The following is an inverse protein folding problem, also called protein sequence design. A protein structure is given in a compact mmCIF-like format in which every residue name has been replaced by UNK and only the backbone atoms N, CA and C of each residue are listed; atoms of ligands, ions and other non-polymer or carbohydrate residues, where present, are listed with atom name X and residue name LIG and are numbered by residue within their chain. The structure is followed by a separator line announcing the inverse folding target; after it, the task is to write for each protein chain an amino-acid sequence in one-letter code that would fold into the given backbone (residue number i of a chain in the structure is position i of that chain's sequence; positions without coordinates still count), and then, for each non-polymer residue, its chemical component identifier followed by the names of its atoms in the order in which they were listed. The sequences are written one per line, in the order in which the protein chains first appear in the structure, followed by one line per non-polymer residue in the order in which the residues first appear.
data_IF_341417839913
#
_entry.id   IF_341417839913
#
_cell.length_a   1.000
_cell.length_b   1.000
_cell.length_c   1.000
_cell.angle_alpha   90.00
_cell.angle_beta   90.00
_cell.angle_gamma   90.00
#
_symmetry.space_group_name_H-M   'P 1'
#
loop_
_entity.id
_entity.type
_entity.pdbx_description
1 polymer ?
#
# COMPACT_ATOMS: atom_id res chain seq x y z
N UNK A 1 -19.32 -34.26 17.43
CA UNK A 1 -19.09 -33.01 16.59
C UNK A 1 -18.24 -31.96 16.51
N UNK A 2 -17.05 -31.75 16.14
CA UNK A 2 -16.15 -31.21 16.44
C UNK A 2 -15.19 -29.58 16.45
N UNK A 3 -15.62 -29.11 17.22
CA UNK A 3 -14.51 -27.86 17.56
C UNK A 3 -14.21 -26.68 16.73
N UNK A 4 -15.69 -25.93 15.89
CA UNK A 4 -15.48 -25.03 14.70
C UNK A 4 -15.34 -23.79 15.50
N UNK A 5 -14.52 -23.42 16.67
CA UNK A 5 -14.11 -21.78 16.76
C UNK A 5 -14.72 -20.95 15.06
N UNK A 6 -16.40 -20.01 15.47
CA UNK A 6 -17.01 -19.33 14.71
C UNK A 6 -15.58 -19.04 13.37
N UNK A 7 -15.85 -19.11 12.32
CA UNK A 7 -15.00 -19.14 11.25
C UNK A 7 -14.73 -17.88 10.84
N UNK A 8 -16.35 -16.81 11.05
CA UNK A 8 -16.15 -15.61 10.72
C UNK A 8 -15.08 -14.75 12.46
N UNK A 9 -15.20 -15.38 13.58
CA UNK A 9 -14.75 -15.31 14.77
C UNK A 9 -12.77 -14.75 14.71
N UNK A 10 -13.01 -15.72 13.87
CA UNK A 10 -11.45 -16.21 14.03
C UNK A 10 -10.43 -15.32 12.87
N UNK A 11 -11.66 -15.13 11.63
CA UNK A 11 -11.57 -13.88 10.60
C UNK A 11 -11.53 -12.74 10.94
N UNK A 12 -11.93 -12.40 11.83
CA UNK A 12 -12.37 -11.05 12.42
C UNK A 12 -10.95 -10.48 12.95
N UNK A 13 -10.63 -11.22 14.05
CA UNK A 13 -9.26 -11.21 14.82
C UNK A 13 -7.80 -10.68 13.21
N UNK A 14 -8.05 -11.80 12.32
CA UNK A 14 -6.87 -11.26 11.24
C UNK A 14 -7.26 -10.38 10.33
N UNK A 15 -8.32 -10.47 9.92
CA UNK A 15 -9.04 -8.76 9.11
C UNK A 15 -8.37 -7.60 10.11
N UNK A 16 -9.02 -7.64 11.40
CA UNK A 16 -7.93 -6.14 12.05
C UNK A 16 -6.47 -6.25 12.35
N UNK A 17 -6.07 -7.54 12.71
CA UNK A 17 -5.07 -7.46 12.58
C UNK A 17 -3.64 -6.38 10.96
N UNK A 18 -4.65 -7.25 10.03
CA UNK A 18 -4.32 -6.72 8.41
C UNK A 18 -4.56 -5.37 7.91
N UNK A 19 -5.97 -4.77 8.07
CA UNK A 19 -6.35 -3.82 7.99
C UNK A 19 -6.64 -2.63 9.09
N UNK A 20 -6.23 -2.86 9.96
CA UNK A 20 -6.55 -2.34 11.22
C UNK A 20 -8.14 -1.90 11.21
N UNK A 21 -7.99 -1.64 12.82
CA UNK A 21 -9.46 -1.64 13.51
C UNK A 21 -10.54 -0.23 13.05
N UNK A 22 -9.96 1.14 12.53
CA UNK A 22 -11.10 1.92 12.53
C UNK A 22 -11.35 1.58 10.57
N UNK A 23 -10.62 0.87 10.15
CA UNK A 23 -11.12 0.69 8.75
C UNK A 23 -12.22 -0.65 8.58
N UNK A 24 -11.78 -1.42 9.61
CA UNK A 24 -12.81 -2.78 9.67
C UNK A 24 -13.85 -2.30 10.42
N UNK A 25 -14.12 -1.24 11.31
CA UNK A 25 -14.72 -0.99 11.67
C UNK A 25 -16.21 -0.12 10.46
N UNK A 26 -15.57 0.53 10.03
CA UNK A 26 -16.31 1.59 9.01
C UNK A 26 -16.72 0.70 7.82
N UNK A 27 -15.81 -0.52 7.20
CA UNK A 27 -16.53 -1.53 6.12
C UNK A 27 -17.54 -2.37 7.36
N UNK A 28 -17.36 -2.91 8.14
CA UNK A 28 -18.55 -3.39 8.97
C UNK A 28 -19.86 -2.60 8.98
N UNK A 29 -19.77 -1.54 9.14
CA UNK A 29 -20.82 0.00 8.71
C UNK A 29 -22.02 -0.23 7.45
N UNK A 30 -20.92 -0.01 6.95
CA UNK A 30 -21.15 0.15 5.40
C UNK A 30 -21.69 -1.22 4.61
N UNK A 31 -21.05 -2.48 5.71
CA UNK A 31 -21.59 -3.67 4.89
C UNK A 31 -23.02 -4.38 5.95
N UNK A 32 -23.82 -3.59 6.56
CA UNK A 32 -24.70 -4.34 7.64
C UNK A 32 -25.92 -4.36 7.20
N UNK A 33 -26.53 -4.34 5.89
CA UNK A 33 -27.48 -4.40 4.77
C UNK A 33 -27.76 -5.92 5.06
N UNK A 34 -29.19 -6.32 4.96
CA UNK A 34 -29.46 -7.95 4.53
C UNK A 34 -28.56 -8.26 3.10
N UNK A 35 -28.39 -7.59 2.62
CA UNK A 35 -27.89 -7.55 0.78
C UNK A 35 -26.85 -7.83 1.05
N UNK A 36 -26.01 -7.17 1.75
CA UNK A 36 -24.23 -7.16 2.10
C UNK A 36 -23.59 -8.21 3.04
N UNK A 37 -24.35 -7.84 3.77
CA UNK A 37 -24.16 -9.28 4.61
C UNK A 37 -23.73 -10.60 4.54
N UNK A 38 -24.08 -10.97 3.79
CA UNK A 38 -23.79 -12.73 3.36
C UNK A 38 -22.58 -12.26 2.50
N UNK A 39 -22.22 -11.39 1.76
CA UNK A 39 -20.39 -11.33 0.86
C UNK A 39 -19.56 -10.98 1.91
N UNK A 40 -19.89 -10.09 3.50
CA UNK A 40 -19.33 -9.93 4.48
C UNK A 40 -18.63 -11.15 4.89
N UNK A 41 -19.76 -11.76 5.75
CA UNK A 41 -19.44 -13.35 6.53
C UNK A 41 -18.94 -14.24 5.54
N UNK A 42 -19.04 -14.28 4.27
CA UNK A 42 -17.92 -14.90 2.95
C UNK A 42 -16.69 -14.67 2.94
N UNK A 43 -16.37 -13.50 2.96
CA UNK A 43 -15.43 -12.52 2.73
C UNK A 43 -14.57 -12.92 4.12
N UNK A 44 -15.16 -12.27 5.35
CA UNK A 44 -14.47 -12.33 6.87
C UNK A 44 -13.92 -14.18 6.65
N UNK A 45 -14.99 -15.20 6.90
CA UNK A 45 -14.76 -16.47 7.29
C UNK A 45 -13.39 -17.01 5.81
N UNK A 46 -13.86 -16.84 4.73
CA UNK A 46 -12.91 -17.05 3.85
C UNK A 46 -11.14 -16.85 3.49
N UNK A 47 -11.02 -15.33 3.29
CA UNK A 47 -10.14 -14.48 3.08
C UNK A 47 -9.47 -14.90 4.26
N UNK A 48 -10.22 -14.09 5.57
CA UNK A 48 -8.93 -13.93 6.63
C UNK A 48 -9.06 -15.04 7.50
N UNK A 49 -9.95 -16.01 7.81
CA UNK A 49 -9.89 -16.81 8.36
C UNK A 49 -9.28 -18.37 7.88
N UNK A 50 -9.46 -18.74 6.72
CA UNK A 50 -8.71 -19.73 5.77
C UNK A 50 -7.44 -19.32 4.99
N UNK A 51 -7.52 -17.98 4.68
CA UNK A 51 -6.12 -17.91 3.55
C UNK A 51 -4.92 -16.82 4.06
N UNK A 52 -5.10 -16.06 5.19
CA UNK A 52 -4.54 -15.13 6.02
C UNK A 52 -3.88 -16.25 7.04
N UNK A 53 -4.52 -17.10 7.80
CA UNK A 53 -4.01 -18.20 8.84
C UNK A 53 -3.02 -18.90 8.52
N UNK A 54 -2.91 -19.21 7.01
CA UNK A 54 -2.05 -20.66 7.17
C UNK A 54 -0.48 -19.77 7.11
N UNK A 55 0.65 -21.24 7.98
CA UNK A 55 1.91 -20.29 8.17
C UNK A 55 1.90 -20.66 7.10
N UNK A 56 2.56 -20.78 5.75
CA UNK A 56 3.67 -20.98 4.79
C UNK A 56 4.32 -19.59 4.27
N UNK A 57 3.15 -18.58 4.45
CA UNK A 57 3.58 -17.11 3.78
C UNK A 57 3.58 -16.38 4.93
N UNK A 58 4.56 -15.13 5.73
CA UNK A 58 4.46 -14.17 6.04
C UNK A 58 3.16 -13.23 6.00
N UNK A 59 2.84 -12.47 6.57
CA UNK A 59 1.69 -11.55 6.38
C UNK A 59 2.30 -10.25 5.56
N UNK A 60 3.37 -9.93 5.81
CA UNK A 60 4.06 -9.29 5.00
C UNK A 60 4.30 -9.96 3.39
N UNK A 61 4.78 -11.18 3.13
CA UNK A 61 4.59 -11.68 1.66
C UNK A 61 3.38 -11.80 1.33
N UNK A 62 2.53 -11.82 1.97
CA UNK A 62 0.67 -12.45 1.48
C UNK A 62 0.66 -10.56 0.94
N UNK A 63 0.42 -9.52 1.79
CA UNK A 63 0.15 -8.05 1.28
C UNK A 63 1.12 -8.04 -0.07
N UNK A 64 2.42 -7.83 0.31
CA UNK A 64 3.42 -7.66 -1.27
C UNK A 64 2.14 -8.62 -2.22
N UNK A 65 1.72 -10.09 -2.30
CA UNK A 65 1.19 -10.71 -3.27
C UNK A 65 0.02 -10.02 -3.59
N UNK A 66 -0.51 -9.45 -3.01
CA UNK A 66 -1.86 -8.80 -3.10
C UNK A 66 -1.92 -7.29 -3.49
N UNK A 67 -0.98 -6.46 -3.42
CA UNK A 67 -0.44 -5.46 -4.17
C UNK A 67 -0.26 -5.76 -5.60
N UNK A 68 0.10 -6.35 -5.85
CA UNK A 68 0.58 -6.93 -7.40
C UNK A 68 -0.69 -7.84 -7.92
N UNK A 69 -1.32 -8.29 -7.25
CA UNK A 69 -2.78 -9.06 -7.33
C UNK A 69 -3.66 -7.77 -8.09
N UNK A 70 -3.84 -7.21 -7.05
CA UNK A 70 -5.11 -5.92 -6.91
C UNK A 70 -4.49 -4.95 -8.05
N UNK A 71 -3.29 -4.71 -8.21
CA UNK A 71 -3.23 -4.07 -9.54
C UNK A 71 -3.52 -4.24 -10.90
N UNK A 72 -2.87 -5.91 -10.93
CA UNK A 72 -3.13 -6.15 -12.35
C UNK A 72 -5.15 -6.35 -12.50
N UNK A 73 -5.46 -6.57 -11.57
CA UNK A 73 -7.29 -6.28 -11.74
C UNK A 73 -8.03 -4.94 -11.40
N UNK A 74 -6.87 -4.32 -11.53
CA UNK A 74 -7.33 -2.45 -11.63
C UNK A 74 -8.09 -2.73 -10.36
N UNK A 75 -8.44 -2.77 -9.13
CA UNK A 75 -8.74 -2.90 -8.07
C UNK A 75 -8.78 -1.36 -7.09
N UNK A 76 -8.66 -0.66 -7.92
CA UNK A 76 -8.13 0.71 -6.94
C UNK A 76 -8.40 0.40 -5.25
N UNK A 77 -9.72 1.02 -5.09
CA UNK A 77 -9.93 0.85 -3.71
C UNK A 77 -9.53 -0.06 -3.24
N UNK A 78 -9.39 -1.56 -3.06
CA UNK A 78 -8.79 -2.03 -2.29
C UNK A 78 -7.46 -2.30 -2.48
N UNK A 79 -6.74 -1.88 -3.64
CA UNK A 79 -5.35 -1.81 -3.67
C UNK A 79 -4.77 -0.59 -2.51
N UNK A 80 -5.69 0.34 -2.33
CA UNK A 80 -5.27 1.61 -1.34
C UNK A 80 -5.55 0.73 0.09
N UNK A 81 -6.79 0.25 0.55
CA UNK A 81 -6.27 -0.74 1.36
C UNK A 81 -5.91 -1.96 2.25
N UNK A 82 -5.06 -2.66 0.88
CA UNK A 82 -4.25 -3.62 1.18
C UNK A 82 -2.63 -2.52 1.21
N UNK A 83 -2.74 -1.68 0.65
CA UNK A 83 -0.71 -0.84 0.80
C UNK A 83 -1.01 -0.34 2.37
N UNK A 84 -2.37 -0.04 3.06
CA UNK A 84 -2.18 0.39 4.19
C UNK A 84 -2.15 -0.73 5.16
N UNK A 85 -2.63 -2.26 4.42
CA UNK A 85 -2.21 -3.23 5.74
C UNK A 85 -0.94 -3.74 5.36
N UNK A 86 -0.34 -3.77 4.11
CA UNK A 86 1.71 -3.92 3.68
C UNK A 86 1.84 -3.43 5.03
N UNK A 87 1.88 -1.93 5.65
CA UNK A 87 3.10 -1.31 6.01
C UNK A 87 2.60 -1.81 7.05
N UNK A 88 1.28 -2.09 7.54
CA UNK A 88 0.87 -2.68 8.89
C UNK A 88 1.61 -3.69 9.58
N UNK A 89 1.81 -4.67 8.23
CA UNK A 89 2.55 -6.26 7.86
C UNK A 89 3.99 -5.91 8.36
N UNK A 90 4.57 -4.99 8.21
CA UNK A 90 5.94 -5.08 8.62
C UNK A 90 7.10 -4.70 7.20
N UNK A 91 5.57 -3.79 6.11
CA UNK A 91 6.69 -4.06 4.26
C UNK A 91 6.82 -2.25 4.90
N UNK A 92 8.32 -1.86 3.92
CA UNK A 92 8.59 -1.11 3.89
C UNK A 92 7.60 0.47 2.54
N UNK A 93 7.23 1.30 2.79
CA UNK A 93 7.35 2.09 1.54
C UNK A 93 7.91 1.52 0.52
N UNK A 94 9.48 1.42 0.73
CA UNK A 94 10.20 1.11 -0.42
C UNK A 94 9.86 -0.33 -0.90
N UNK A 95 9.71 -1.63 -0.20
CA UNK A 95 9.07 -2.81 -0.53
C UNK A 95 7.99 -2.72 -1.90
N UNK A 96 6.52 -1.50 -0.71
CA UNK A 96 5.77 -1.51 -1.66
C UNK A 96 5.88 -0.66 -3.20
N UNK A 97 6.34 0.13 -3.16
CA UNK A 97 7.50 0.41 -4.42
C UNK A 97 7.67 -0.17 -5.43
N UNK A 98 8.90 -1.09 -4.80
CA UNK A 98 9.37 -1.74 -5.54
C UNK A 98 8.34 -2.85 -6.00
N UNK A 99 7.68 -3.29 -5.54
CA UNK A 99 6.46 -4.67 -5.69
C UNK A 99 5.46 -3.63 -6.85
N UNK A 100 5.12 -2.38 -6.99
CA UNK A 100 4.40 -1.72 -7.84
C UNK A 100 5.07 -1.89 -9.40
N UNK A 101 6.79 -1.23 -8.83
CA UNK A 101 7.23 -1.60 -10.57
C UNK A 101 7.50 -2.74 -10.87
N UNK A 102 7.80 -3.84 -10.04
CA UNK A 102 7.96 -5.18 -10.74
C UNK A 102 6.77 -5.36 -11.57
N UNK A 103 5.48 -5.06 -10.70
CA UNK A 103 3.87 -5.45 -11.49
C UNK A 103 3.82 -4.60 -12.51
N UNK A 104 4.64 -3.48 -13.13
CA UNK A 104 4.35 -2.46 -13.88
C UNK A 104 4.92 -3.02 -15.11
N UNK A 105 5.75 -4.25 -15.36
CA UNK A 105 6.80 -4.91 -16.30
C UNK A 105 5.77 -5.74 -16.87
N UNK A 106 5.15 -6.40 -16.08
CA UNK A 106 3.76 -7.71 -16.66
C UNK A 106 2.69 -7.07 -17.08
N UNK A 107 2.11 -5.74 -15.98
CA UNK A 107 0.43 -5.48 -16.25
C UNK A 107 0.80 -3.95 -16.69
N UNK A 108 1.38 -3.68 -17.49
CA UNK A 108 1.95 -2.73 -18.42
C UNK A 108 1.46 -0.77 -17.21
N UNK A 109 2.89 -0.18 -17.85
CA UNK A 109 3.12 1.32 -17.07
C UNK A 109 1.64 2.09 -17.01
N UNK A 110 0.55 2.13 -17.63
CA UNK A 110 -0.56 2.64 -17.20
C UNK A 110 -1.09 2.49 -15.92
N UNK A 111 -0.90 0.73 -15.34
CA UNK A 111 -1.52 0.50 -14.23
C UNK A 111 -0.47 0.88 -13.04
N UNK A 112 0.86 0.85 -13.75
CA UNK A 112 1.91 1.00 -12.47
C UNK A 112 1.95 2.32 -12.01
N UNK A 113 1.15 3.52 -13.03
CA UNK A 113 1.23 5.04 -12.59
C UNK A 113 0.44 4.80 -11.57
N UNK A 114 -1.18 4.28 -11.86
CA UNK A 114 -2.15 4.44 -11.28
C UNK A 114 -2.08 3.69 -10.04
N UNK A 115 -1.48 2.90 -10.19
CA UNK A 115 -0.87 2.00 -8.44
C UNK A 115 -0.11 2.75 -7.72
N UNK A 116 0.75 3.40 -8.07
CA UNK A 116 2.06 4.59 -7.85
C UNK A 116 0.92 5.62 -6.84
N UNK A 117 0.06 6.54 -7.37
CA UNK A 117 -0.99 7.62 -7.16
C UNK A 117 -1.99 6.80 -5.84
N UNK A 118 -2.27 5.74 -6.24
CA UNK A 118 -3.05 5.21 -4.92
C UNK A 118 -2.48 4.94 -3.99
N UNK A 119 -1.01 4.34 -4.41
CA UNK A 119 -0.26 3.92 -3.01
C UNK A 119 0.46 5.03 -2.20
N UNK A 120 0.80 5.99 -3.00
CA UNK A 120 0.83 7.36 -2.24
C UNK A 120 0.07 8.36 -1.45
N UNK A 121 -1.45 8.47 -2.53
CA UNK A 121 -2.13 9.14 -1.04
C UNK A 121 -2.70 8.47 -0.12
N UNK A 122 -2.30 6.75 0.26
CA UNK A 122 -2.60 6.15 1.22
C UNK A 122 -1.67 6.15 2.35
N UNK A 123 0.07 5.99 1.68
CA UNK A 123 0.97 7.03 2.23
C UNK A 123 0.78 8.32 3.10
N UNK A 124 0.43 8.76 1.91
CA UNK A 124 0.56 10.61 2.79
C UNK A 124 -1.02 10.94 3.43
N UNK A 125 -1.57 9.88 3.58
CA UNK A 125 -2.98 10.10 4.90
C UNK A 125 -2.73 9.03 6.10
N UNK A 126 -2.04 8.38 5.54
CA UNK A 126 -1.23 7.59 6.98
C UNK A 126 -0.70 8.57 7.60
N UNK A 127 0.39 9.44 7.40
CA UNK A 127 1.20 10.66 7.65
C UNK A 127 0.54 11.27 8.22
N UNK A 128 -0.02 11.73 7.99
CA UNK A 128 -1.28 13.07 8.12
C UNK A 128 -1.65 12.91 9.62
N UNK A 129 -2.50 11.29 9.73
CA UNK A 129 -2.81 11.07 10.81
C UNK A 129 -2.01 10.24 12.00
N UNK A 130 -0.96 10.69 11.48
CA UNK A 130 0.09 9.84 12.51
C UNK A 130 0.32 8.65 12.57
N UNK A 131 0.15 7.54 11.48
CA UNK A 131 0.42 6.03 11.74
C UNK A 131 1.21 5.88 11.11
N UNK A 132 1.94 6.14 10.53
CA UNK A 132 3.14 5.96 9.74
C UNK A 132 4.15 7.15 9.37
N UNK A 133 5.54 6.72 9.23
CA UNK A 133 6.16 7.99 9.03
C UNK A 133 7.12 7.45 7.55
N UNK A 134 6.85 8.25 6.57
CA UNK A 134 7.41 8.19 5.08
C UNK A 134 8.78 7.69 5.22
N UNK A 135 9.05 6.85 4.70
CA UNK A 135 10.57 6.47 4.18
C UNK A 135 11.49 7.59 3.21
N UNK A 136 12.65 7.50 3.01
CA UNK A 136 13.05 7.75 1.86
C UNK A 136 14.60 7.13 1.39
N UNK A 137 14.97 6.54 0.14
CA UNK A 137 15.77 5.92 -0.23
C UNK A 137 16.95 6.95 -0.88
N UNK A 138 16.63 8.03 -0.49
CA UNK A 138 17.60 9.27 -0.62
C UNK A 138 17.66 9.17 -2.15
N UNK A 139 17.12 8.39 -3.35
CA UNK A 139 17.13 8.48 -4.70
C UNK A 139 16.79 10.17 -5.31
N UNK A 140 15.80 10.04 -4.46
CA UNK A 140 14.75 11.02 -4.66
C UNK A 140 15.35 13.12 -4.75
N UNK A 141 16.50 12.69 -4.88
CA UNK A 141 17.08 13.68 -4.50
C UNK A 141 17.95 14.28 -5.82
N UNK A 142 18.28 14.03 -6.59
CA UNK A 142 19.18 13.32 -7.75
C UNK A 142 18.75 14.40 -9.10
N UNK A 143 17.52 15.37 -9.05
CA UNK A 143 17.46 15.85 -10.05
C UNK A 143 18.34 17.16 -10.28
N UNK A 144 18.65 16.69 -11.90
CA UNK A 144 20.17 17.47 -12.10
C UNK A 144 19.59 18.64 -11.93
N UNK A 145 18.46 19.57 -12.09
CA UNK A 145 17.88 20.63 -12.21
C UNK A 145 18.04 21.52 -10.71
N UNK A 146 17.76 20.44 -9.46
CA UNK A 146 18.17 21.10 -8.09
C UNK A 146 19.34 21.39 -7.90
N UNK A 147 20.86 20.90 -8.63
CA UNK A 147 22.24 21.31 -8.67
C UNK A 147 22.40 22.96 -8.98
N UNK A 148 21.75 23.12 -9.82
CA UNK A 148 22.24 24.70 -10.72
C UNK A 148 21.71 25.92 -9.91
N UNK A 149 21.13 25.97 -8.56
CA UNK A 149 20.86 27.07 -8.11
C UNK A 149 21.89 27.91 -7.21
N UNK A 150 23.24 26.62 -7.31
CA UNK A 150 24.45 27.15 -6.08
C UNK A 150 25.69 27.77 -6.87
N UNK A 151 25.55 27.72 -8.52
CA UNK A 151 26.89 28.28 -8.98
C UNK A 151 26.45 29.87 -9.18
N UNK A 152 27.36 30.53 -8.55
CA UNK A 152 27.15 32.25 -7.75
C UNK A 152 27.97 32.48 -9.82
N UNK A 153 27.19 33.87 -9.95
CA UNK A 153 27.68 34.68 -11.07
C UNK A 153 29.63 34.81 -11.02
N UNK A 154 29.52 34.58 -12.19
CA UNK A 154 31.17 34.66 -12.87
C UNK A 154 31.57 36.44 -12.73
N UNK A 155 31.90 36.83 -12.13
CA UNK A 155 32.37 38.46 -12.61
C UNK A 155 32.72 38.07 -14.24
N UNK A 156 32.52 39.13 -15.17
CA UNK A 156 33.10 39.62 -16.64
C UNK A 156 33.99 39.99 -16.19
N UNK A 157 35.48 39.03 -16.89
CA UNK A 157 36.63 39.50 -17.15
C UNK A 157 36.54 40.93 -18.24
N UNK A 158 37.19 41.60 -17.36
CA UNK A 158 37.48 43.35 -18.83
C UNK A 158 38.39 42.73 -19.63
N UNK A 159 38.31 43.42 -20.93
CA UNK A 159 38.48 43.51 -22.08
C UNK A 159 40.06 43.89 -21.97
N UNK A 160 41.02 43.66 -22.26
CA UNK A 160 41.80 44.55 -22.21
C UNK A 160 42.62 44.29 -23.67
N UNK A 161 42.74 45.10 -24.22
CA UNK A 161 43.02 46.00 -25.60
C UNK A 161 44.41 45.44 -25.67
N UNK A 162 45.19 45.15 -26.86
CA UNK A 162 46.34 45.47 -27.26
C UNK A 162 46.00 45.86 -28.96
#
# INVERSE_FOLDING_TARGET
MSGGSNLYETGMKNRHAVMGDTYVKQSLEGGSSEYAFPNQQMGTGWCWQKMWSRPSLELSQRSMLNIGILMALKAWPELGAHVRGAVGNGLSELEVREAILQASVYCGVPAGIEATRVAEAVLNDMQEKGEYRRQSDGIASRDPRSARSGAGEHPAEEMVAE
#
